data_IF_056363677734
#
_entry.id   IF_056363677734
#
_cell.length_a   1.000
_cell.length_b   1.000
_cell.length_c   1.000
_cell.angle_alpha   90.00
_cell.angle_beta   90.00
_cell.angle_gamma   90.00
#
_symmetry.space_group_name_H-M   'P 1'
#
loop_
_entity.id
_entity.type
_entity.pdbx_description
1 polymer ?
#
# COMPACT_ATOMS: atom_id res chain seq x y z
N UNK A 1 1.90 -6.71 7.04
CA UNK A 1 1.85 -5.56 6.85
C UNK A 1 1.15 -4.59 7.86
N UNK A 2 1.25 -4.13 8.43
CA UNK A 2 0.52 -3.51 9.50
C UNK A 2 -0.69 -3.32 9.57
N UNK A 3 -1.81 -3.51 9.77
CA UNK A 3 -3.12 -3.16 9.82
C UNK A 3 -3.74 -1.93 10.01
N UNK A 4 -3.11 -1.36 10.94
CA UNK A 4 -3.39 0.02 11.04
C UNK A 4 -2.96 1.10 10.16
N UNK A 5 -1.74 1.05 9.61
CA UNK A 5 -1.01 1.27 8.64
C UNK A 5 -1.59 1.23 7.71
N UNK A 6 -1.82 0.18 7.39
CA UNK A 6 -2.58 -0.30 5.98
C UNK A 6 -4.15 0.45 5.55
N UNK A 7 -4.55 0.06 6.51
CA UNK A 7 -5.95 0.87 6.46
C UNK A 7 -5.80 2.80 6.10
N UNK A 8 -4.71 2.84 7.02
CA UNK A 8 -4.46 4.73 6.71
C UNK A 8 -4.24 4.57 5.66
N UNK A 9 -3.57 4.27 4.99
CA UNK A 9 -2.90 4.04 3.29
C UNK A 9 -4.66 3.98 2.50
N UNK A 10 -5.08 3.08 3.03
CA UNK A 10 -6.44 3.15 1.84
C UNK A 10 -6.98 4.03 2.10
N UNK A 11 -6.70 4.38 3.10
CA UNK A 11 -8.09 5.85 3.18
C UNK A 11 -7.56 6.76 3.05
N UNK A 12 -6.23 7.38 2.71
CA UNK A 12 -5.99 7.86 1.89
C UNK A 12 -5.84 7.83 0.34
N UNK A 13 -5.72 6.51 -0.14
CA UNK A 13 -5.66 6.44 -1.46
C UNK A 13 -7.28 6.73 -2.03
N UNK A 14 -8.57 6.12 -1.26
CA UNK A 14 -9.32 6.50 -1.03
C UNK A 14 -9.99 7.74 -1.67
N UNK A 15 -9.12 8.61 -1.01
CA UNK A 15 -9.45 9.89 -0.70
C UNK A 15 -9.00 10.63 -1.58
N UNK A 16 -7.81 10.10 -2.41
CA UNK A 16 -7.30 10.89 -4.02
C UNK A 16 -7.81 10.00 -5.00
N UNK A 17 -9.28 9.21 -4.88
CA UNK A 17 -10.08 8.84 -5.85
C UNK A 17 -9.40 7.72 -6.68
N UNK A 18 -8.07 6.76 -5.66
CA UNK A 18 -8.04 5.87 -6.40
C UNK A 18 -8.42 4.24 -6.49
N UNK A 19 -8.40 3.61 -6.95
CA UNK A 19 -9.35 2.36 -6.61
C UNK A 19 -8.93 1.50 -7.45
N UNK A 20 -9.27 -0.06 -7.12
CA UNK A 20 -8.89 -1.12 -7.63
C UNK A 20 -7.05 -1.40 -7.15
N UNK A 21 -6.61 -1.51 -8.68
CA UNK A 21 -5.28 -1.52 -8.56
C UNK A 21 -4.28 -0.32 -8.49
N UNK A 22 -4.68 0.55 -8.54
CA UNK A 22 -3.84 1.89 -8.21
C UNK A 22 -4.76 2.49 -6.78
N UNK A 23 -5.16 1.95 -6.14
CA UNK A 23 -5.08 2.38 -4.62
C UNK A 23 -4.28 0.97 -4.36
N UNK A 24 -3.91 -0.13 -4.67
CA UNK A 24 -3.03 -0.99 -3.87
C UNK A 24 -1.30 -0.28 -4.27
N UNK A 25 -1.39 0.02 -5.43
CA UNK A 25 0.39 0.42 -5.62
C UNK A 25 0.28 1.37 -4.71
N UNK A 26 -0.57 2.05 -4.68
CA UNK A 26 -0.57 3.49 -4.19
C UNK A 26 -0.06 2.58 -2.52
N UNK A 27 -0.53 2.04 -1.29
CA UNK A 27 -0.40 1.59 -0.54
C UNK A 27 0.88 1.17 -0.81
N UNK A 28 0.99 0.04 -1.12
CA UNK A 28 2.27 -0.83 -1.51
C UNK A 28 3.90 0.40 -1.48
N UNK A 29 3.50 1.22 -2.83
CA UNK A 29 4.63 1.94 -2.92
C UNK A 29 4.48 2.83 -1.52
N UNK A 30 3.87 3.03 -0.76
CA UNK A 30 4.36 3.99 0.57
C UNK A 30 4.46 3.16 1.36
N UNK A 31 4.56 1.71 1.63
CA UNK A 31 4.88 0.83 2.37
C UNK A 31 6.45 0.79 2.07
N UNK A 32 6.78 0.54 0.61
CA UNK A 32 7.84 0.20 0.51
C UNK A 32 8.91 1.39 0.93
N UNK A 33 8.44 2.29 0.41
CA UNK A 33 8.75 3.97 0.91
C UNK A 33 9.60 4.02 2.14
N UNK A 34 8.65 3.60 3.31
CA UNK A 34 9.30 3.38 4.59
C UNK A 34 9.95 2.18 4.82
N UNK A 35 10.35 1.36 4.06
CA UNK A 35 11.32 0.19 4.06
C UNK A 35 10.54 -0.76 4.63
N UNK A 36 8.79 -0.94 4.17
CA UNK A 36 8.46 -2.29 4.79
C UNK A 36 8.41 -3.07 3.41
N UNK A 37 8.80 -4.24 3.43
CA UNK A 37 8.65 -5.56 2.54
C UNK A 37 7.85 -6.58 2.51
N UNK A 38 7.45 -6.85 1.38
CA UNK A 38 6.18 -7.94 1.93
C UNK A 38 6.47 -9.33 2.11
N UNK A 39 6.40 -10.25 2.66
CA UNK A 39 7.59 -12.00 3.18
C UNK A 39 7.00 -12.42 1.73
N UNK A 40 6.26 -11.84 0.56
CA UNK A 40 6.12 -12.56 -0.51
C UNK A 40 6.78 -12.01 -1.59
N UNK A 41 7.17 -11.24 -1.14
CA UNK A 41 8.09 -10.32 -2.46
C UNK A 41 8.69 -11.27 -3.62
N UNK A 42 8.25 -11.19 -4.96
CA UNK A 42 9.40 -12.06 -5.11
C UNK A 42 9.60 -11.87 -5.98
N UNK A 43 10.08 -11.14 -6.78
CA UNK A 43 10.35 -11.00 -7.84
C UNK A 43 10.01 -11.49 -8.71
N UNK A 44 9.18 -12.05 -8.93
CA UNK A 44 9.06 -12.41 -9.84
C UNK A 44 8.64 -12.30 -10.54
#
# INVERSE_FOLDING_TARGET
>A
MPKKLEAKLKREAASKGLKGERKDAYVYGSLRRMGWKPKRERGR
#
